data_IF_337546017611
#
_entry.id   IF_337546017611
#
_cell.length_a   1.000
_cell.length_b   1.000
_cell.length_c   1.000
_cell.angle_alpha   90.00
_cell.angle_beta   90.00
_cell.angle_gamma   90.00
#
_symmetry.space_group_name_H-M   'P 1'
#
loop_
_entity.id
_entity.type
_entity.pdbx_description
1 polymer ?
#
# COMPACT_ATOMS: atom_id res chain seq x y z
N UNK A 1 22.59 17.38 -8.80
CA UNK A 1 21.29 17.22 -9.47
C UNK A 1 20.10 18.18 -8.78
N UNK A 2 18.90 18.29 -9.63
CA UNK A 2 17.53 18.67 -8.95
C UNK A 2 17.10 17.63 -8.35
N UNK A 3 16.48 17.58 -6.93
CA UNK A 3 15.54 16.33 -6.21
C UNK A 3 14.06 16.46 -7.39
N UNK A 4 14.11 15.04 -7.68
CA UNK A 4 12.44 14.73 -8.55
C UNK A 4 11.41 14.50 -7.53
N UNK A 5 10.28 15.15 -7.94
CA UNK A 5 8.98 14.87 -7.37
C UNK A 5 7.97 13.68 -7.87
N UNK A 6 7.45 13.19 -7.26
CA UNK A 6 6.59 12.19 -7.39
C UNK A 6 5.47 12.54 -8.25
N UNK A 7 5.52 11.24 -9.16
CA UNK A 7 4.31 11.57 -9.84
C UNK A 7 3.46 10.79 -9.42
N UNK A 8 2.10 11.21 -9.06
CA UNK A 8 0.94 11.00 -8.42
C UNK A 8 0.01 10.29 -9.29
N UNK A 9 0.10 10.36 -10.32
CA UNK A 9 -0.72 9.64 -11.28
C UNK A 9 -0.29 8.55 -11.71
N UNK A 10 0.92 8.08 -11.59
CA UNK A 10 1.93 6.97 -11.52
C UNK A 10 0.69 5.65 -11.39
N UNK A 11 0.97 4.75 -12.46
CA UNK A 11 0.43 3.16 -11.86
C UNK A 11 1.03 1.89 -12.70
N UNK A 12 1.50 1.38 -11.99
CA UNK A 12 2.18 -0.16 -12.29
C UNK A 12 1.37 -1.21 -12.09
N UNK A 13 1.34 -2.21 -12.63
CA UNK A 13 1.13 -3.22 -12.08
C UNK A 13 2.33 -4.62 -11.25
N UNK A 14 1.88 -4.71 -10.52
CA UNK A 14 2.19 -5.66 -9.68
C UNK A 14 1.73 -7.32 -9.45
N UNK A 15 2.83 -8.20 -9.98
CA UNK A 15 2.53 -9.90 -9.72
C UNK A 15 2.75 -10.43 -8.10
N UNK A 16 2.16 -10.39 -7.21
CA UNK A 16 2.63 -11.31 -5.84
C UNK A 16 3.62 -12.75 -6.64
N UNK A 17 4.78 -12.40 -5.52
CA UNK A 17 5.68 -13.89 -5.25
C UNK A 17 4.98 -14.88 -5.03
N UNK A 18 3.84 -14.76 -4.51
CA UNK A 18 3.42 -16.36 -3.42
C UNK A 18 2.03 -16.56 -4.91
N UNK A 19 1.76 -16.02 -6.07
CA UNK A 19 0.85 -16.36 -6.86
C UNK A 19 1.36 -17.54 -7.79
N UNK A 20 0.51 -18.58 -7.50
CA UNK A 20 1.23 -19.94 -8.62
C UNK A 20 1.16 -19.66 -10.04
N UNK A 21 0.12 -18.31 -10.39
CA UNK A 21 -0.02 -18.22 -11.61
C UNK A 21 0.82 -17.01 -12.29
N UNK A 22 2.22 -16.63 -11.41
CA UNK A 22 2.94 -15.29 -11.73
C UNK A 22 3.62 -15.40 -12.78
N UNK A 23 3.39 -14.46 -13.89
CA UNK A 23 4.18 -14.62 -14.97
C UNK A 23 3.07 -15.30 -16.84
N UNK A 24 1.84 -15.51 -15.96
CA UNK A 24 0.92 -16.21 -16.58
C UNK A 24 -0.38 -15.38 -16.76
N UNK A 25 -1.10 -15.65 -17.68
CA UNK A 25 -2.25 -14.99 -18.19
C UNK A 25 -3.31 -15.14 -16.91
N UNK A 26 -3.29 -16.09 -15.94
CA UNK A 26 -4.08 -16.26 -14.94
C UNK A 26 -3.77 -15.66 -13.30
N UNK A 27 -2.31 -15.03 -14.08
CA UNK A 27 -1.75 -14.82 -12.61
C UNK A 27 -3.08 -13.25 -12.22
N UNK A 28 -3.01 -13.20 -11.08
CA UNK A 28 -3.75 -11.50 -9.74
C UNK A 28 -2.57 -10.58 -10.40
N UNK A 29 -3.21 -9.41 -10.88
CA UNK A 29 -2.52 -8.36 -11.00
C UNK A 29 -3.14 -7.24 -10.28
N UNK A 30 -2.35 -6.78 -9.64
CA UNK A 30 -2.56 -5.64 -8.83
C UNK A 30 -2.42 -4.37 -9.36
N UNK A 31 -2.82 -3.40 -9.92
CA UNK A 31 -2.69 -1.92 -10.44
C UNK A 31 -2.64 -1.31 -9.10
N UNK A 32 -1.02 -0.50 -8.95
CA UNK A 32 -0.65 0.03 -7.90
C UNK A 32 -0.61 1.68 -8.33
N UNK A 33 -0.75 1.94 -7.53
CA UNK A 33 -0.84 3.57 -7.73
C UNK A 33 -0.37 4.66 -6.39
N UNK A 34 0.86 5.50 -7.28
CA UNK A 34 1.63 6.33 -6.42
C UNK A 34 0.40 6.79 -5.14
N UNK A 35 1.01 6.90 -3.90
CA UNK A 35 -0.04 7.67 -2.73
C UNK A 35 1.26 8.82 -2.49
N UNK A 36 0.67 9.70 -2.16
CA UNK A 36 1.11 11.21 -1.88
C UNK A 36 1.62 11.12 -0.17
N UNK A 37 2.95 11.98 -0.07
CA UNK A 37 3.29 12.03 1.05
C UNK A 37 2.39 12.24 2.44
N UNK A 38 1.56 13.18 1.88
CA UNK A 38 0.50 13.73 2.91
C UNK A 38 -0.53 12.33 3.65
N UNK A 39 -0.92 11.78 2.31
CA UNK A 39 -1.42 10.61 3.06
C UNK A 39 -0.94 9.79 3.91
N UNK A 40 0.71 9.17 3.00
CA UNK A 40 1.27 8.16 4.24
C UNK A 40 1.91 8.77 5.23
N UNK A 41 2.30 9.57 5.30
CA UNK A 41 2.51 10.65 6.84
C UNK A 41 1.10 9.98 7.59
N UNK A 42 0.01 10.80 7.33
CA UNK A 42 -1.46 10.48 7.91
C UNK A 42 -1.23 8.83 8.36
N UNK A 43 -1.60 8.22 7.50
CA UNK A 43 -1.49 6.41 7.39
C UNK A 43 -0.71 6.09 8.55
N UNK A 44 0.71 6.77 8.99
CA UNK A 44 1.64 5.91 9.38
C UNK A 44 1.12 6.90 11.02
N UNK A 45 0.83 8.23 11.15
CA UNK A 45 0.73 8.27 12.67
C UNK A 45 -0.77 7.89 13.14
N UNK A 46 -1.62 7.74 12.13
CA UNK A 46 -2.59 6.78 12.16
C UNK A 46 -2.06 5.14 12.81
N UNK A 47 -1.90 4.57 11.95
CA UNK A 47 -1.11 3.14 12.82
C UNK A 47 -0.29 3.75 14.04
N UNK A 48 0.37 4.42 14.89
CA UNK A 48 1.02 4.58 15.64
C UNK A 48 0.51 4.57 17.17
N UNK A 49 0.72 3.61 18.03
CA UNK A 49 0.75 3.60 18.99
C UNK A 49 1.33 3.76 20.37
N UNK A 50 0.54 4.98 21.00
CA UNK A 50 1.93 5.02 22.37
C UNK A 50 1.14 4.43 23.87
N UNK A 51 2.23 2.76 23.98
CA UNK A 51 1.84 2.52 25.12
C UNK A 51 3.00 3.24 26.31
N UNK A 52 2.48 3.62 27.21
CA UNK A 52 3.03 4.02 28.51
C UNK A 52 2.07 3.84 29.73
N UNK A 53 3.10 3.65 31.00
CA UNK A 53 2.12 3.35 32.35
C UNK A 53 2.52 4.59 32.77
N UNK A 54 3.43 5.55 32.76
CA UNK A 54 3.87 6.70 33.14
C UNK A 54 4.38 7.82 32.30
N UNK A 55 4.47 9.27 32.25
CA UNK A 55 4.99 9.90 31.55
C UNK A 55 6.62 9.94 31.14
N UNK A 56 7.47 8.97 32.20
CA UNK A 56 8.79 8.95 31.42
C UNK A 56 8.97 7.67 30.75
N UNK A 57 7.76 6.82 30.86
CA UNK A 57 8.35 5.57 29.99
C UNK A 57 7.06 5.35 29.10
N UNK A 58 7.42 6.12 27.81
CA UNK A 58 5.98 5.91 26.88
C UNK A 58 6.85 5.13 25.75
N UNK A 59 6.63 4.03 24.89
CA UNK A 59 7.08 3.14 23.99
C UNK A 59 6.18 3.55 23.03
N UNK A 60 5.95 4.35 21.86
CA UNK A 60 5.59 4.19 20.50
C UNK A 60 5.97 3.28 19.76
N UNK A 61 4.77 2.26 19.15
CA UNK A 61 4.98 0.92 18.79
C UNK A 61 4.00 1.12 17.37
N UNK A 62 4.47 1.10 16.18
CA UNK A 62 3.72 1.11 14.79
C UNK A 62 2.67 -0.48 14.76
N UNK A 63 2.01 -0.39 14.52
CA UNK A 63 1.15 -1.42 14.24
C UNK A 63 1.07 -1.26 12.62
N UNK A 64 2.60 -2.44 12.25
CA UNK A 64 2.38 -2.84 10.76
C UNK A 64 1.62 -3.38 10.16
N UNK A 65 0.68 -4.28 10.71
CA UNK A 65 -0.43 -4.81 9.88
C UNK A 65 -1.37 -3.99 9.40
N UNK A 66 -1.92 -2.98 10.80
CA UNK A 66 -3.29 -1.96 10.18
C UNK A 66 -2.18 -1.01 9.46
N UNK A 67 -1.33 -0.53 9.36
CA UNK A 67 -0.66 0.18 8.40
C UNK A 67 -0.85 -0.30 6.83
N UNK A 68 -0.20 -1.89 6.96
CA UNK A 68 -0.44 -2.35 5.37
C UNK A 68 -1.59 -2.11 5.06
N UNK A 69 -2.57 -2.65 5.56
CA UNK A 69 -3.92 -2.57 5.27
C UNK A 69 -4.43 -1.52 4.70
N UNK A 70 -4.45 0.06 4.92
CA UNK A 70 -4.39 1.17 4.91
C UNK A 70 -3.65 1.51 3.78
N UNK A 71 -2.74 1.07 3.60
CA UNK A 71 -1.25 1.30 2.26
C UNK A 71 -2.39 0.75 1.44
N UNK A 72 -2.72 -0.99 1.58
CA UNK A 72 -3.30 -1.33 0.21
C UNK A 72 -4.67 -0.79 -0.06
N UNK A 73 -5.39 -0.42 1.05
CA UNK A 73 -6.73 0.41 0.81
C UNK A 73 -6.45 1.85 -0.20
N UNK A 74 -5.76 2.61 0.42
CA UNK A 74 -5.51 3.55 -0.66
C UNK A 74 -4.66 3.82 -1.52
N UNK A 75 -3.38 2.47 -2.06
CA UNK A 75 -3.11 2.84 -2.99
C UNK A 75 -2.84 1.10 -4.16
N UNK A 76 -4.21 0.67 -3.61
CA UNK A 76 -4.98 -0.24 -5.16
C UNK A 76 -5.40 0.81 -5.90
N UNK A 77 -5.30 0.40 -7.17
CA UNK A 77 -6.61 1.61 -8.02
C UNK A 77 -7.00 0.24 -8.98
N UNK A 78 -6.67 -1.01 -9.08
CA UNK A 78 -7.40 -2.43 -10.03
C UNK A 78 -6.81 -3.88 -9.10
N UNK A 79 -7.70 -4.62 -9.38
CA UNK A 79 -7.36 -6.35 -8.96
C UNK A 79 -8.07 -6.93 -10.42
N UNK A 80 -7.16 -7.39 -11.21
CA UNK A 80 -7.29 -8.54 -12.03
C UNK A 80 -7.31 -9.94 -11.42
N UNK A 81 -8.36 -10.41 -11.92
CA UNK A 81 -7.91 -12.04 -11.91
C UNK A 81 -8.10 -12.66 -10.47
N UNK A 82 -8.60 -12.02 -9.52
CA UNK A 82 -8.89 -12.11 -8.03
C UNK A 82 -9.79 -13.16 -7.74
N UNK A 83 -9.63 -14.80 -7.52
CA UNK A 83 -10.36 -15.58 -7.42
C UNK A 83 -10.40 -16.01 -5.54
N UNK A 84 -11.60 -16.03 -5.00
CA UNK A 84 -12.31 -16.42 -3.88
C UNK A 84 -11.77 -18.20 -3.52
N UNK A 85 -12.30 -18.11 -2.56
CA UNK A 85 -11.36 -19.66 -2.20
C UNK A 85 -12.43 -20.87 -2.47
N UNK A 86 -13.19 -20.27 -3.27
CA UNK A 86 -14.44 -21.28 -4.23
C UNK A 86 -14.06 -21.66 -5.96
N UNK A 87 -12.69 -20.41 -5.99
CA UNK A 87 -12.55 -20.19 -7.14
C UNK A 87 -13.47 -19.19 -8.31
N UNK A 88 -14.28 -18.46 -7.73
CA UNK A 88 -15.29 -17.26 -8.35
C UNK A 88 -14.56 -15.98 -8.34
N UNK A 89 -14.53 -15.31 -9.51
CA UNK A 89 -14.37 -14.35 -9.78
C UNK A 89 -14.65 -12.85 -8.77
N UNK A 90 -13.85 -12.06 -7.77
CA UNK A 90 -14.26 -10.94 -7.14
C UNK A 90 -14.09 -9.80 -7.94
N UNK A 91 -14.96 -8.98 -7.70
CA UNK A 91 -15.57 -7.89 -8.62
C UNK A 91 -14.59 -6.83 -7.92
N UNK A 92 -13.62 -5.84 -8.60
CA UNK A 92 -13.11 -4.81 -7.73
C UNK A 92 -13.97 -4.03 -7.64
N UNK A 93 -13.89 -3.40 -5.98
CA UNK A 93 -14.83 -2.30 -6.01
C UNK A 93 -14.14 -1.45 -5.13
N UNK A 94 -14.15 0.09 -5.31
CA UNK A 94 -14.12 1.61 -4.49
C UNK A 94 -14.93 1.93 -4.25
N UNK A 95 -14.70 3.21 -3.27
CA UNK A 95 -15.49 3.69 -2.48
C UNK A 95 -14.46 4.95 -2.66
N UNK A 96 -15.36 6.29 -2.58
CA UNK A 96 -14.59 7.51 -2.53
C UNK A 96 -15.02 7.83 -0.88
N UNK A 97 -13.88 8.34 -0.06
CA UNK A 97 -13.73 8.90 0.83
C UNK A 97 -12.43 9.88 1.16
N UNK A 98 -13.41 10.59 2.16
CA UNK A 98 -12.90 11.72 2.52
C UNK A 98 -11.14 11.64 3.80
N UNK A 99 -10.46 11.88 3.53
CA UNK A 99 -9.02 11.50 4.09
C UNK A 99 -8.69 12.84 4.69
N UNK A 100 -8.74 13.54 5.51
CA UNK A 100 -8.36 14.98 6.43
C UNK A 100 -8.47 16.00 5.50
N UNK A 101 -9.49 16.38 4.16
CA UNK A 101 -9.90 17.07 3.64
C UNK A 101 -9.02 16.67 2.14
N UNK A 102 -8.41 15.44 2.26
CA UNK A 102 -8.13 15.22 0.69
C UNK A 102 -9.39 13.90 -0.16
N UNK A 103 -9.86 14.24 -1.01
CA UNK A 103 -11.10 13.28 -1.83
C UNK A 103 -10.02 12.24 -2.56
N UNK A 104 -10.41 10.98 -1.71
CA UNK A 104 -9.37 9.83 -2.26
C UNK A 104 -10.24 8.34 -2.51
N UNK A 105 -9.70 7.69 -3.45
CA UNK A 105 -10.80 6.26 -3.70
C UNK A 105 -10.00 5.46 -2.56
N UNK A 106 -10.93 4.55 -2.28
CA UNK A 106 -10.38 3.57 -1.43
C UNK A 106 -10.74 2.20 -1.73
N UNK A 107 -10.56 0.89 -1.53
CA UNK A 107 -10.82 -0.26 -1.81
C UNK A 107 -11.41 -0.64 -0.86
N UNK A 108 -12.57 -1.21 -0.81
CA UNK A 108 -13.80 -1.60 -0.16
C UNK A 108 -13.36 -2.76 0.59
N UNK A 109 -13.57 -2.64 2.28
CA UNK A 109 -13.15 -3.59 3.60
C UNK A 109 -13.04 -5.15 2.84
N UNK A 110 -14.90 -5.23 1.83
CA UNK A 110 -14.81 -6.77 1.22
C UNK A 110 -13.24 -7.12 0.89
N UNK A 111 -12.86 -6.49 -0.37
CA UNK A 111 -12.03 -6.90 -0.62
C UNK A 111 -10.71 -7.43 0.29
N UNK A 112 -10.29 -6.30 0.81
CA UNK A 112 -9.57 -6.32 2.23
C UNK A 112 -9.47 -7.54 2.87
N UNK A 113 -10.81 -8.25 3.44
CA UNK A 113 -11.05 -9.11 4.57
C UNK A 113 -10.84 -10.45 3.92
N UNK A 114 -10.47 -10.39 2.69
CA UNK A 114 -10.39 -12.00 1.82
C UNK A 114 -9.19 -11.91 1.14
N UNK A 115 -8.24 -10.88 1.31
CA UNK A 115 -6.89 -11.03 1.08
C UNK A 115 -6.08 -11.90 2.11
N UNK A 116 -5.33 -12.91 2.04
CA UNK A 116 -4.21 -13.03 2.70
C UNK A 116 -2.81 -12.26 2.92
N UNK A 117 -3.20 -11.92 4.46
CA UNK A 117 -2.25 -11.18 5.16
C UNK A 117 -0.57 -11.20 4.41
N UNK A 118 -0.58 -12.02 4.53
CA UNK A 118 1.03 -11.89 3.59
C UNK A 118 1.00 -11.60 1.67
N UNK A 119 -0.14 -11.53 1.16
CA UNK A 119 -0.20 -10.57 0.06
C UNK A 119 -0.43 -8.99 0.66
N UNK A 120 -1.33 -9.12 1.21
CA UNK A 120 -1.55 -7.64 2.45
C UNK A 120 0.17 -6.94 2.19
N UNK A 121 0.99 -7.76 2.87
CA UNK A 121 1.92 -7.41 3.07
C UNK A 121 3.15 -6.76 2.03
N UNK A 122 3.07 -7.84 1.31
CA UNK A 122 3.61 -7.53 -0.16
C UNK A 122 3.21 -6.34 -0.61
N UNK A 123 2.05 -6.13 -0.73
CA UNK A 123 1.59 -5.19 -2.20
C UNK A 123 2.16 -3.55 -0.98
N UNK A 124 1.73 -3.56 0.26
CA UNK A 124 2.18 -2.60 0.83
C UNK A 124 3.48 -2.01 0.55
N UNK A 125 4.21 -3.24 1.07
CA UNK A 125 5.93 -2.93 0.80
C UNK A 125 5.99 -2.57 -0.87
N UNK A 126 5.73 -3.07 -1.71
CA UNK A 126 5.20 -2.53 -2.97
C UNK A 126 5.26 -1.01 -3.07
N UNK A 127 4.11 -0.64 -2.68
CA UNK A 127 3.64 0.44 -2.47
C UNK A 127 4.70 1.80 -1.81
N UNK A 128 5.11 1.19 -0.56
CA UNK A 128 5.98 1.92 -0.12
C UNK A 128 7.44 2.82 -1.05
N UNK A 129 8.16 1.22 -1.50
CA UNK A 129 8.71 1.38 -2.07
C UNK A 129 9.26 2.72 -3.09
N UNK A 130 8.21 2.66 -4.20
CA UNK A 130 7.76 3.93 -4.83
C UNK A 130 7.83 5.55 -4.19
N UNK A 131 7.50 5.36 -2.74
CA UNK A 131 7.55 6.74 -2.38
C UNK A 131 9.24 7.09 -1.47
N UNK A 132 9.71 5.64 -1.49
CA UNK A 132 11.35 5.73 -0.99
C UNK A 132 11.95 6.46 -2.37
N UNK A 133 12.83 7.60 -2.09
CA UNK A 133 13.45 8.23 -3.46
C UNK A 133 14.69 6.30 -3.23
N UNK A 134 14.72 6.54 -5.00
CA UNK A 134 15.23 5.22 -5.27
C UNK A 134 16.98 5.25 -5.10
N UNK A 135 17.31 4.05 -4.21
CA UNK A 135 19.18 4.78 -3.80
C UNK A 135 19.49 4.85 -4.57
N UNK A 136 19.73 4.19 -5.90
CA UNK A 136 20.61 5.19 -6.92
C UNK A 136 20.50 6.34 -6.92
N UNK A 137 20.05 7.39 -6.63
CA UNK A 137 20.24 8.74 -5.93
C UNK A 137 20.76 9.08 -5.27
N UNK A 138 21.25 8.26 -3.80
CA UNK A 138 22.18 9.05 -2.96
C UNK A 138 23.63 8.24 -3.31
N UNK A 139 23.59 7.79 -3.91
CA UNK A 139 25.23 7.05 -4.54
C UNK A 139 25.81 8.05 -5.64
N UNK A 140 25.26 8.84 -6.16
CA UNK A 140 25.24 9.91 -7.26
C UNK A 140 26.11 11.02 -6.93
N UNK A 141 25.63 11.89 -5.46
CA UNK A 141 26.19 13.20 -5.10
C UNK A 141 27.59 13.22 -4.66
N UNK A 142 28.54 12.57 -4.79
CA UNK A 142 29.70 12.36 -4.62
C UNK A 142 31.07 12.07 -5.80
N UNK A 143 30.33 12.96 -6.55
CA UNK A 143 31.17 13.34 -8.23
C UNK A 143 31.55 14.55 -8.40
#
# INVERSE_FOLDING_TARGET
MAIKTLNLDAEWDFQSKHDPEKGKDGATVFRLGTLSNRLLSFLQDKATTFKGTNEENVEASIMNASLAIEIVKYGVRDIQNLPDADGNSIPFETQKQNVHGMEVKAVKSSILDVLPKVIVMEVADELQKRNELDEGEAKNSDG
#
